data_IF_216909486859
#
_entry.id   IF_216909486859
#
_cell.length_a   1.000
_cell.length_b   1.000
_cell.length_c   1.000
_cell.angle_alpha   90.00
_cell.angle_beta   90.00
_cell.angle_gamma   90.00
#
_symmetry.space_group_name_H-M   'P 1'
#
loop_
_entity.id
_entity.type
_entity.pdbx_description
1 polymer ?
#
# COMPACT_ATOMS: atom_id res chain seq x y z
N UNK A 1 0.34 -2.01 18.44
CA UNK A 1 0.62 -0.34 18.85
C UNK A 1 -0.63 0.06 18.94
N UNK A 2 -0.67 1.19 19.45
CA UNK A 2 -2.04 2.18 19.42
C UNK A 2 -1.92 3.31 18.46
N UNK A 3 -2.68 3.24 17.60
CA UNK A 3 -2.90 4.52 16.25
C UNK A 3 -3.75 5.81 16.49
N UNK A 4 -3.64 6.56 16.47
CA UNK A 4 -4.59 8.08 16.62
C UNK A 4 -5.47 8.12 15.64
N UNK A 5 -4.80 7.40 13.93
CA UNK A 5 -5.69 7.43 12.61
C UNK A 5 -4.84 8.75 12.21
N UNK A 6 -3.52 8.70 12.40
CA UNK A 6 -2.43 9.72 11.98
C UNK A 6 -3.15 11.18 11.16
N UNK A 7 -2.96 11.44 10.18
CA UNK A 7 -3.88 12.36 9.22
C UNK A 7 -5.05 12.53 8.94
N UNK A 8 -5.06 11.74 8.99
CA UNK A 8 -7.17 11.15 8.95
C UNK A 8 -7.65 11.24 10.35
N UNK A 9 -6.98 11.66 11.34
CA UNK A 9 -7.65 11.74 12.92
C UNK A 9 -8.67 12.72 13.00
N UNK A 10 -8.61 13.32 12.52
CA UNK A 10 -9.64 14.87 12.24
C UNK A 10 -10.82 14.34 11.33
N UNK A 11 -10.80 13.08 10.05
CA UNK A 11 -11.44 13.12 8.75
C UNK A 11 -12.67 11.95 8.77
N UNK A 12 -11.66 11.00 8.81
CA UNK A 12 -12.72 9.59 9.17
C UNK A 12 -11.85 8.63 9.74
N UNK A 13 -10.81 8.86 10.32
CA UNK A 13 -10.65 7.99 11.23
C UNK A 13 -9.98 6.44 10.69
N UNK A 14 -10.48 6.29 9.57
CA UNK A 14 -10.56 4.67 8.53
C UNK A 14 -9.64 4.86 7.51
N UNK A 15 -8.98 5.56 6.90
CA UNK A 15 -7.91 5.47 5.49
C UNK A 15 -7.24 4.59 5.46
N UNK A 16 -6.44 4.63 6.75
CA UNK A 16 -4.98 3.82 6.58
C UNK A 16 -5.54 2.04 6.83
N UNK A 17 -6.20 1.55 7.98
CA UNK A 17 -6.84 0.74 8.17
C UNK A 17 -7.81 0.37 7.08
N UNK A 18 -8.85 0.63 6.19
CA UNK A 18 -9.45 0.88 5.01
C UNK A 18 -8.78 0.42 4.24
N UNK A 19 -7.51 0.39 3.71
CA UNK A 19 -6.75 -0.14 2.54
C UNK A 19 -6.05 -1.00 2.91
N UNK A 20 -5.42 -1.06 4.25
CA UNK A 20 -4.96 -2.48 4.50
C UNK A 20 -6.24 -3.48 4.48
N UNK A 21 -7.74 -3.62 5.18
CA UNK A 21 -8.55 -4.36 5.38
C UNK A 21 -8.89 -4.80 3.73
N UNK A 22 -8.73 -3.94 2.45
CA UNK A 22 -8.93 -4.35 1.26
C UNK A 22 -8.29 -5.49 0.87
N UNK A 23 -6.54 -5.29 1.18
CA UNK A 23 -5.76 -6.22 0.29
C UNK A 23 -5.68 -7.15 1.17
N UNK A 24 -6.04 -7.06 2.66
CA UNK A 24 -5.47 -8.70 3.43
C UNK A 24 -6.13 -9.48 2.81
N UNK A 25 -5.40 -10.65 2.91
CA UNK A 25 -5.85 -11.97 2.48
C UNK A 25 -5.87 -12.39 0.40
N UNK A 26 -5.84 -10.94 0.00
CA UNK A 26 -6.11 -10.81 -1.59
C UNK A 26 -4.88 -10.67 -2.29
N UNK A 27 -3.72 -10.01 -1.45
CA UNK A 27 -2.30 -9.39 -2.08
C UNK A 27 -1.37 -10.00 -1.24
N UNK A 28 -0.15 -10.13 -2.04
CA UNK A 28 1.07 -10.90 -1.77
C UNK A 28 1.77 -9.40 -0.57
N UNK A 29 1.44 -8.92 0.05
CA UNK A 29 1.71 -7.74 0.52
C UNK A 29 1.71 -7.72 2.53
N UNK A 30 2.22 -7.37 3.09
CA UNK A 30 2.08 -7.36 4.76
C UNK A 30 1.73 -6.22 4.79
N UNK A 31 0.50 -6.66 5.67
CA UNK A 31 -0.14 -5.39 6.19
C UNK A 31 -0.51 -5.30 7.76
N UNK A 32 -1.60 -4.43 8.23
CA UNK A 32 -1.84 -4.49 10.07
C UNK A 32 -3.23 -4.24 9.76
N UNK A 33 -3.46 -5.74 10.88
CA UNK A 33 -4.90 -5.79 11.14
C UNK A 33 -5.67 -4.85 12.06
N UNK A 34 -6.51 -4.24 12.28
CA UNK A 34 -7.27 -3.60 12.21
C UNK A 34 -7.75 -3.82 13.43
N UNK A 35 -8.03 -3.20 14.78
CA UNK A 35 -9.54 -3.56 15.79
C UNK A 35 -9.41 -2.17 16.04
N UNK A 36 -10.78 -0.99 16.32
CA UNK A 36 -11.47 0.18 17.25
C UNK A 36 -11.13 -0.57 18.76
N UNK A 37 -10.95 0.45 19.02
CA UNK A 37 -11.05 0.51 20.54
C UNK A 37 -11.50 1.64 21.39
N UNK A 38 -11.47 1.89 22.38
CA UNK A 38 -11.43 2.87 23.08
C UNK A 38 -10.88 2.88 24.60
N UNK A 39 -9.93 4.61 24.79
CA UNK A 39 -9.00 4.32 25.32
C UNK A 39 -9.44 4.81 26.84
N UNK A 40 -9.11 4.20 27.96
CA UNK A 40 -9.19 5.41 28.94
C UNK A 40 -7.61 5.54 29.85
N UNK A 41 -7.56 6.38 30.20
CA UNK A 41 -5.94 6.93 30.77
C UNK A 41 -6.75 7.48 32.56
N UNK A 42 -6.18 6.44 33.07
CA UNK A 42 -6.45 6.90 34.74
C UNK A 42 -7.86 6.65 35.40
N UNK A 43 -8.48 5.85 34.44
CA UNK A 43 -10.35 6.18 34.37
C UNK A 43 -11.08 7.18 34.05
N UNK A 44 -10.34 8.07 32.84
CA UNK A 44 -10.94 9.05 31.92
C UNK A 44 -10.89 8.61 30.42
N UNK A 45 -12.50 8.72 29.77
CA UNK A 45 -12.42 8.58 28.56
C UNK A 45 -11.32 9.37 27.78
N UNK A 46 -10.57 8.59 27.13
CA UNK A 46 -9.45 9.30 25.90
C UNK A 46 -9.41 9.23 24.74
N UNK A 47 -10.66 8.79 23.95
CA UNK A 47 -10.77 8.23 22.79
C UNK A 47 -10.71 7.37 22.36
N UNK A 48 -11.24 7.62 20.59
CA UNK A 48 -11.43 6.32 20.06
C UNK A 48 -10.24 6.27 18.90
N UNK A 49 -9.29 5.03 19.54
CA UNK A 49 -7.96 4.76 18.78
C UNK A 49 -8.34 3.45 17.87
N UNK A 50 -7.34 3.31 17.49
CA UNK A 50 -6.81 1.45 16.84
C UNK A 50 -5.63 1.05 17.20
N UNK A 51 -6.17 -0.16 17.66
CA UNK A 51 -5.00 -0.94 18.03
C UNK A 51 -4.57 -1.81 16.58
N UNK A 52 -3.16 -1.95 16.11
CA UNK A 52 -3.02 -2.14 15.10
C UNK A 52 -1.62 -3.24 15.65
N UNK A 53 -1.29 -3.97 14.63
CA UNK A 53 0.06 -4.45 14.64
C UNK A 53 1.21 -4.07 14.75
N UNK A 54 2.57 -4.38 15.18
CA UNK A 54 3.77 -3.79 14.51
C UNK A 54 4.36 -4.82 13.60
N UNK A 55 4.73 -3.91 12.34
CA UNK A 55 5.43 -4.39 11.33
C UNK A 55 7.04 -4.56 11.72
N UNK A 56 7.65 -5.61 12.69
CA UNK A 56 8.68 -5.84 13.05
C UNK A 56 9.01 -6.82 12.96
N UNK A 57 10.23 -7.54 13.62
CA UNK A 57 10.68 -9.00 13.70
C UNK A 57 9.99 -10.48 14.43
N UNK A 58 9.37 -9.53 14.95
CA UNK A 58 7.90 -10.22 15.81
C UNK A 58 6.89 -10.63 15.32
N UNK A 59 6.53 -9.44 14.31
CA UNK A 59 5.42 -9.82 13.16
C UNK A 59 5.86 -11.05 12.10
N UNK A 60 7.16 -11.24 11.65
CA UNK A 60 7.69 -11.78 10.52
C UNK A 60 7.87 -13.07 11.00
N UNK A 61 7.68 -13.32 12.81
CA UNK A 61 7.66 -14.19 13.36
C UNK A 61 6.52 -15.35 13.34
N UNK A 62 5.48 -14.26 13.63
CA UNK A 62 4.08 -15.02 13.76
C UNK A 62 3.18 -15.01 12.29
N UNK A 63 3.57 -14.23 11.41
CA UNK A 63 3.36 -14.16 9.89
C UNK A 63 3.76 -14.90 8.87
N UNK A 64 4.87 -15.27 8.78
CA UNK A 64 5.99 -15.95 8.20
C UNK A 64 6.63 -17.21 8.16
N UNK A 65 6.76 -16.71 9.89
CA UNK A 65 7.19 -18.35 10.54
C UNK A 65 8.91 -17.79 10.63
N UNK A 66 9.36 -17.13 10.57
CA UNK A 66 11.09 -16.39 10.28
C UNK A 66 11.59 -16.45 11.65
N UNK A 67 13.02 -16.58 11.74
CA UNK A 67 13.54 -16.22 13.26
C UNK A 67 13.63 -14.67 13.67
N UNK A 68 13.22 -14.04 14.15
CA UNK A 68 13.02 -12.02 14.20
C UNK A 68 14.42 -12.04 14.59
N UNK A 69 15.71 -13.26 15.07
CA UNK A 69 16.62 -12.70 15.25
C UNK A 69 17.74 -12.91 14.06
N UNK A 70 17.21 -12.95 12.46
CA UNK A 70 17.27 -13.63 11.68
C UNK A 70 16.70 -13.04 10.00
N UNK A 71 16.27 -11.61 10.63
CA UNK A 71 15.65 -10.99 9.56
C UNK A 71 16.16 -9.48 9.75
N UNK A 72 16.94 -9.10 8.02
CA UNK A 72 16.68 -7.58 7.57
C UNK A 72 15.08 -7.02 7.39
N UNK A 73 15.35 -5.74 8.18
CA UNK A 73 14.17 -4.82 7.91
C UNK A 73 14.45 -3.39 7.71
N UNK A 74 14.06 -2.99 6.42
CA UNK A 74 14.41 -1.97 6.42
C UNK A 74 13.36 -0.87 6.26
N UNK A 75 12.97 0.33 6.36
CA UNK A 75 12.63 1.22 6.67
C UNK A 75 12.58 2.83 5.22
N UNK A 76 12.04 3.02 4.35
CA UNK A 76 12.60 3.93 4.04
C UNK A 76 13.18 3.57 2.26
N UNK A 77 14.91 4.50 2.73
CA UNK A 77 16.16 4.09 1.67
C UNK A 77 16.54 2.70 2.54
N UNK A 78 16.99 3.28 3.87
CA UNK A 78 17.99 2.89 4.75
C UNK A 78 18.39 3.26 6.13
N UNK A 79 16.99 3.74 6.48
CA UNK A 79 16.50 2.96 8.30
C UNK A 79 16.69 1.38 8.15
N UNK A 80 17.94 1.23 9.06
CA UNK A 80 17.48 0.07 9.80
C UNK A 80 16.91 -0.40 10.77
N UNK A 81 15.76 -0.97 10.84
CA UNK A 81 15.16 -1.44 11.61
C UNK A 81 15.29 -3.00 12.74
N UNK A 82 16.16 -3.53 11.82
CA UNK A 82 16.47 -5.00 12.46
C UNK A 82 17.28 -4.81 11.07
N UNK A 83 18.30 -6.02 11.78
CA UNK A 83 19.64 -6.63 10.74
C UNK A 83 20.80 -5.56 10.33
N UNK A 84 21.09 -5.50 9.15
CA UNK A 84 21.55 -5.08 7.91
C UNK A 84 20.56 -4.39 6.45
N UNK A 85 21.92 -3.77 5.61
CA UNK A 85 21.20 -3.69 4.57
C UNK A 85 22.22 -3.85 3.61
N UNK A 86 22.93 -4.64 3.02
CA UNK A 86 24.22 -4.70 2.46
C UNK A 86 23.77 -5.70 1.21
N UNK A 87 22.51 -6.59 1.44
CA UNK A 87 22.07 -7.33 0.44
C UNK A 87 21.47 -6.93 -0.55
N UNK A 88 20.59 -5.80 0.63
CA UNK A 88 19.54 -4.99 -0.57
C UNK A 88 20.52 -4.02 -0.89
N UNK A 89 21.38 -3.11 -0.70
CA UNK A 89 22.15 -2.54 -0.95
C UNK A 89 23.26 -3.22 -2.63
N UNK A 90 23.48 -4.06 -2.29
CA UNK A 90 24.04 -5.35 -3.18
C UNK A 90 23.08 -5.61 -4.82
N UNK A 91 21.54 -5.66 -4.10
CA UNK A 91 20.33 -5.78 -5.29
C UNK A 91 20.57 -4.42 -5.78
N UNK A 92 20.39 -3.80 -5.30
CA UNK A 92 19.97 -2.22 -6.05
C UNK A 92 21.15 -2.17 -6.82
N UNK A 93 22.68 -1.90 -6.19
CA UNK A 93 23.64 -1.68 -7.58
C UNK A 93 24.21 -2.56 -8.47
N UNK A 94 23.29 -3.58 -8.51
CA UNK A 94 23.30 -4.95 -9.48
C UNK A 94 22.17 -4.41 -10.80
N UNK A 95 20.99 -3.68 -9.94
CA UNK A 95 19.92 -3.69 -11.20
C UNK A 95 20.49 -2.26 -11.65
N UNK A 96 20.95 -1.62 -11.12
CA UNK A 96 21.55 -0.36 -12.07
C UNK A 96 22.28 -0.79 -12.38
N UNK A 97 23.28 -1.46 -12.49
CA UNK A 97 24.77 -1.44 -13.12
C UNK A 97 24.24 -2.92 -14.60
N UNK A 98 23.04 -3.27 -14.51
CA UNK A 98 22.67 -4.76 -15.88
C UNK A 98 21.16 -4.37 -16.25
N UNK A 99 21.29 -4.64 -17.45
CA UNK A 99 20.36 -4.44 -18.30
C UNK A 99 19.34 -5.61 -18.32
N UNK A 100 17.98 -5.29 -17.56
CA UNK A 100 17.27 -6.34 -17.11
C UNK A 100 16.29 -7.31 -18.15
N UNK A 101 16.28 -6.21 -19.49
CA UNK A 101 15.97 -7.22 -20.75
C UNK A 101 16.65 -8.53 -20.98
N UNK A 102 17.40 -8.56 -20.20
CA UNK A 102 18.75 -9.38 -20.44
C UNK A 102 17.78 -10.92 -19.39
N UNK A 103 17.47 -11.85 -20.20
CA UNK A 103 17.10 -13.05 -19.28
C UNK A 103 17.91 -13.29 -18.05
N UNK A 104 19.46 -13.77 -18.36
CA UNK A 104 20.47 -13.63 -16.74
C UNK A 104 20.42 -13.13 -16.02
N UNK A 105 20.02 -11.66 -16.47
CA UNK A 105 20.11 -10.41 -15.02
C UNK A 105 18.67 -10.53 -14.67
N UNK A 106 17.67 -10.58 -15.39
CA UNK A 106 16.20 -10.74 -14.76
C UNK A 106 16.01 -11.90 -13.68
N UNK A 107 16.38 -12.89 -14.09
CA UNK A 107 16.54 -13.90 -13.27
C UNK A 107 16.98 -13.84 -12.27
N UNK A 108 18.60 -13.60 -12.63
CA UNK A 108 18.59 -13.11 -10.89
C UNK A 108 18.03 -12.07 -9.95
N UNK A 109 17.44 -10.78 -10.28
CA UNK A 109 17.00 -10.46 -9.59
C UNK A 109 15.90 -10.80 -9.29
N UNK A 110 15.01 -11.38 -9.80
CA UNK A 110 13.57 -12.17 -9.20
C UNK A 110 14.24 -13.60 -8.26
N UNK A 111 15.46 -14.10 -8.15
CA UNK A 111 16.20 -14.83 -7.14
C UNK A 111 16.34 -14.24 -5.88
N UNK A 112 16.50 -12.98 -5.91
CA UNK A 112 16.33 -12.21 -4.58
C UNK A 112 15.58 -11.43 -4.19
N UNK A 113 14.09 -11.88 -4.82
CA UNK A 113 13.11 -10.63 -4.97
C UNK A 113 11.58 -11.38 -5.22
N UNK A 114 10.80 -11.22 -4.09
CA UNK A 114 9.43 -12.09 -4.37
C UNK A 114 8.77 -10.76 -4.84
N UNK A 115 8.35 -11.69 -6.59
CA UNK A 115 8.51 -10.50 -7.64
C UNK A 115 6.82 -9.90 -7.54
N UNK A 116 5.86 -10.71 -7.04
CA UNK A 116 4.68 -10.99 -6.74
C UNK A 116 4.43 -9.97 -5.61
N UNK A 117 5.29 -10.11 -4.87
CA UNK A 117 4.81 -8.99 -3.39
C UNK A 117 5.58 -7.64 -3.90
N UNK A 118 6.38 -7.50 -4.83
CA UNK A 118 7.07 -5.95 -5.43
C UNK A 118 6.12 -5.55 -6.22
N UNK A 119 4.91 -6.74 -7.02
CA UNK A 119 4.01 -6.18 -7.82
C UNK A 119 2.84 -5.71 -7.28
N UNK A 120 2.65 -6.01 -6.43
CA UNK A 120 1.13 -5.69 -5.21
C UNK A 120 1.73 -4.73 -4.65
N UNK A 121 2.75 -4.67 -3.81
CA UNK A 121 3.02 -3.32 -2.99
C UNK A 121 2.59 -2.10 -4.60
N UNK A 122 3.59 -2.22 -5.67
CA UNK A 122 3.77 -0.92 -6.33
C UNK A 122 1.89 -0.75 -6.82
N UNK A 123 1.03 -1.77 -7.16
CA UNK A 123 0.00 -1.89 -7.31
C UNK A 123 -0.99 -1.37 -6.40
N UNK A 124 -1.08 -1.92 -5.16
CA UNK A 124 -1.68 -0.97 -3.92
C UNK A 124 -1.02 0.35 -3.69
N UNK A 125 -0.19 0.89 -3.83
CA UNK A 125 0.31 2.15 -3.71
C UNK A 125 -0.41 3.25 -4.75
N UNK A 126 -0.34 2.59 -5.80
CA UNK A 126 -0.49 3.71 -6.84
C UNK A 126 -1.76 3.25 -7.11
N UNK A 127 -2.66 2.11 -6.36
CA UNK A 127 -4.47 2.17 -6.36
C UNK A 127 -5.03 3.68 -5.82
N UNK A 128 -4.45 3.14 -4.58
CA UNK A 128 -5.03 4.09 -3.21
C UNK A 128 -4.47 5.35 -3.65
N UNK A 129 -3.54 6.05 -4.25
CA UNK A 129 -2.96 7.14 -4.24
C UNK A 129 -2.16 7.43 -3.21
N UNK A 130 -1.02 6.89 -2.33
CA UNK A 130 -0.10 7.05 -1.44
C UNK A 130 0.84 7.94 -1.70
N UNK A 131 0.71 9.54 -2.01
CA UNK A 131 2.08 10.72 -1.96
C UNK A 131 3.08 10.33 -1.26
N UNK A 132 3.03 9.32 0.21
CA UNK A 132 3.80 9.28 1.14
C UNK A 132 4.29 7.93 0.75
N UNK A 133 4.50 7.18 -0.35
CA UNK A 133 5.17 6.02 -0.57
C UNK A 133 6.77 5.72 0.00
N UNK A 134 7.45 7.02 0.28
CA UNK A 134 8.74 6.54 0.71
C UNK A 134 8.20 6.04 2.12
N UNK A 135 7.22 5.75 2.74
CA UNK A 135 6.86 5.22 4.19
C UNK A 135 6.47 3.84 3.86
N UNK A 136 7.64 2.80 3.05
CA UNK A 136 7.72 1.55 2.49
C UNK A 136 8.54 0.93 3.41
N UNK A 137 8.34 -0.09 4.01
CA UNK A 137 9.07 -1.15 4.53
C UNK A 137 9.63 -2.43 3.32
N UNK A 138 10.55 -3.24 4.08
CA UNK A 138 10.87 -4.22 3.10
C UNK A 138 11.63 -5.41 4.11
N UNK A 139 11.37 -6.85 3.84
CA UNK A 139 12.56 -7.36 5.01
C UNK A 139 12.46 -8.35 3.92
N UNK A 140 13.61 -9.36 4.69
CA UNK A 140 14.31 -10.72 3.58
C UNK A 140 14.72 -11.57 5.06
N UNK A 141 14.67 -12.61 5.34
CA UNK A 141 15.22 -13.29 6.00
C UNK A 141 16.48 -13.60 5.69
N UNK A 142 17.76 -14.06 6.09
CA UNK A 142 19.36 -14.10 6.42
C UNK A 142 19.17 -15.39 5.92
N UNK A 143 18.91 -15.95 5.39
CA UNK A 143 18.75 -17.58 5.34
C UNK A 143 19.06 -17.73 3.40
N UNK A 144 19.73 -18.53 3.10
CA UNK A 144 20.36 -18.97 1.35
C UNK A 144 18.74 -18.71 0.55
N UNK A 145 18.65 -17.94 -0.28
CA UNK A 145 17.50 -18.38 -0.89
C UNK A 145 15.99 -17.90 -0.75
N UNK A 146 16.39 -16.91 0.43
CA UNK A 146 15.20 -15.98 0.90
C UNK A 146 15.33 -14.50 -0.55
N UNK A 147 14.32 -13.78 -0.54
CA UNK A 147 13.72 -13.14 -1.27
C UNK A 147 13.45 -11.91 -0.31
N UNK A 148 13.31 -10.84 -0.60
CA UNK A 148 12.78 -9.22 -0.30
C UNK A 148 11.43 -9.37 -0.52
N UNK A 149 10.21 -9.41 -0.01
CA UNK A 149 8.74 -8.71 0.16
C UNK A 149 8.94 -7.46 0.70
N UNK A 150 7.64 -6.75 0.25
CA UNK A 150 7.31 -5.83 1.04
C UNK A 150 6.00 -5.40 1.95
N UNK A 151 5.86 -4.39 2.27
CA UNK A 151 5.24 -4.22 3.79
C UNK A 151 4.21 -2.75 3.13
N UNK A 152 3.02 -2.84 3.29
CA UNK A 152 1.90 -1.64 3.25
C UNK A 152 1.16 -1.43 4.09
N UNK A 153 1.34 -0.21 4.80
CA UNK A 153 1.24 0.92 5.87
C UNK A 153 1.71 2.36 5.93
N UNK A 154 0.88 2.66 6.87
CA UNK A 154 0.66 4.45 7.03
C UNK A 154 0.36 4.96 6.17
N UNK A 155 -0.78 4.92 5.69
CA UNK A 155 -1.46 5.41 4.55
C UNK A 155 -2.28 6.41 4.79
N UNK A 156 -2.57 7.14 6.04
CA UNK A 156 -3.38 8.09 6.49
C UNK A 156 -3.42 9.58 5.62
N UNK A 157 -2.25 9.62 4.41
CA UNK A 157 -2.35 10.55 3.91
C UNK A 157 -2.51 9.83 2.56
N UNK A 158 -3.56 8.90 2.03
CA UNK A 158 -4.00 8.34 0.73
C UNK A 158 -5.84 8.36 0.42
N UNK A 159 -5.61 8.58 -0.91
CA UNK A 159 -7.29 8.66 -0.96
C UNK A 159 -7.94 9.77 -0.56
N UNK A 160 -7.26 11.20 -0.71
CA UNK A 160 -7.68 12.44 -0.33
C UNK A 160 -8.48 13.23 -1.67
N UNK A 161 -9.62 13.64 -1.69
CA UNK A 161 -10.37 14.14 -2.57
C UNK A 161 -9.17 15.02 -3.66
N UNK A 162 -7.93 15.92 -3.20
CA UNK A 162 -7.13 16.70 -3.88
C UNK A 162 -6.51 15.61 -4.74
N UNK A 163 -6.04 14.67 -4.37
CA UNK A 163 -5.07 13.60 -5.03
C UNK A 163 -5.25 12.49 -5.48
N UNK A 164 -6.61 11.84 -5.41
CA UNK A 164 -6.19 10.53 -5.39
C UNK A 164 -7.03 10.28 -7.23
N UNK A 165 -6.80 11.43 -8.43
CA UNK A 165 -7.01 11.10 -9.41
C UNK A 165 -5.56 11.02 -10.22
N UNK A 166 -4.77 11.41 -9.39
CA UNK A 166 -3.09 11.77 -10.29
C UNK A 166 -2.46 9.98 -10.60
N UNK A 167 -1.86 10.38 -11.62
CA UNK A 167 -0.94 9.29 -12.08
C UNK A 167 0.00 9.26 -11.42
N UNK A 168 -0.19 8.28 -10.14
CA UNK A 168 1.42 8.39 -9.39
C UNK A 168 1.86 6.94 -9.94
N UNK A 169 1.83 6.02 -10.41
CA UNK A 169 2.17 5.00 -11.32
C UNK A 169 3.18 5.84 -12.11
N UNK A 170 3.15 6.24 -13.12
CA UNK A 170 4.14 6.79 -13.93
C UNK A 170 5.12 8.43 -13.48
N UNK A 171 4.31 9.01 -12.90
CA UNK A 171 4.80 10.07 -12.13
C UNK A 171 4.96 10.01 -10.83
N UNK A 172 5.47 8.90 -10.12
CA UNK A 172 5.99 8.60 -8.59
C UNK A 172 6.77 7.35 -8.60
N UNK A 173 5.84 5.85 -8.50
CA UNK A 173 6.65 4.81 -8.58
C UNK A 173 7.21 4.33 -9.91
N UNK A 174 6.80 4.77 -10.68
CA UNK A 174 7.75 4.20 -11.81
C UNK A 174 9.01 5.55 -12.98
N UNK A 175 8.90 6.44 -11.64
CA UNK A 175 9.93 7.85 -12.34
C UNK A 175 11.24 7.29 -11.85
N UNK A 176 11.80 7.34 -12.76
CA UNK A 176 13.51 7.00 -12.57
C UNK A 176 13.70 8.41 -12.06
N UNK A 177 13.47 9.38 -11.41
CA UNK A 177 13.76 10.33 -10.56
C UNK A 177 13.52 10.07 -9.05
N UNK A 178 12.81 8.98 -8.67
CA UNK A 178 12.82 8.55 -7.90
C UNK A 178 11.07 9.29 -7.22
N UNK A 179 10.57 8.53 -5.93
CA UNK A 179 9.42 8.58 -5.63
C UNK A 179 9.16 9.51 -4.13
N UNK A 180 7.81 9.40 -3.86
CA UNK A 180 7.29 9.87 -2.89
C UNK A 180 7.64 11.72 -2.57
N UNK A 181 7.30 12.69 -1.44
CA UNK A 181 7.97 13.63 -1.13
C UNK A 181 9.45 14.12 -1.57
N UNK A 182 9.56 14.76 -2.64
CA UNK A 182 10.75 15.58 -3.46
C UNK A 182 11.26 14.27 -3.95
N UNK A 183 10.95 13.21 -4.67
CA UNK A 183 11.50 12.12 -5.32
C UNK A 183 12.71 11.62 -4.15
N UNK A 184 12.63 11.41 -3.11
CA UNK A 184 14.12 11.36 -2.28
C UNK A 184 14.11 9.90 -2.30
N UNK A 185 13.27 8.97 -2.51
CA UNK A 185 12.93 7.50 -2.48
C UNK A 185 13.50 6.71 -3.54
N UNK A 186 14.18 5.89 -3.48
CA UNK A 186 14.76 5.02 -5.05
C UNK A 186 13.53 4.47 -5.55
N UNK A 187 13.47 4.76 -6.86
CA UNK A 187 12.86 4.07 -7.51
C UNK A 187 13.00 2.84 -8.73
N UNK A 188 14.32 2.78 -8.42
CA UNK A 188 15.30 2.07 -9.49
C UNK A 188 15.10 0.41 -10.00
N UNK A 189 14.67 -0.20 -8.45
CA UNK A 189 14.56 -1.57 -8.80
C UNK A 189 13.31 -1.94 -9.72
N UNK A 190 11.98 -1.37 -9.38
CA UNK A 190 10.72 -1.26 -10.49
C UNK A 190 10.81 -0.67 -11.24
N UNK A 191 11.29 0.52 -11.94
CA UNK A 191 12.05 1.23 -13.10
C UNK A 191 12.94 0.41 -14.01
N UNK A 192 13.78 -0.21 -13.86
CA UNK A 192 14.69 -1.10 -14.21
C UNK A 192 13.58 -2.85 -14.37
N UNK A 193 12.91 -3.24 -13.81
CA UNK A 193 12.45 -4.45 -13.73
C UNK A 193 11.22 -3.99 -15.31
N UNK A 194 10.67 -2.76 -14.68
CA UNK A 194 9.51 -2.24 -15.56
C UNK A 194 9.80 -2.40 -17.63
N UNK A 195 11.31 -2.05 -17.62
CA UNK A 195 12.24 -2.46 -18.85
C UNK A 195 12.22 -3.35 -19.02
N UNK A 196 11.84 -5.20 -18.42
CA UNK A 196 11.70 -6.24 -19.10
C UNK A 196 10.53 -6.48 -19.74
N UNK A 197 10.08 -6.73 -21.05
CA UNK A 197 8.80 -6.72 -21.22
C UNK A 197 7.62 -8.04 -20.80
N UNK A 198 8.10 -9.00 -19.97
CA UNK A 198 8.08 -10.11 -19.62
C UNK A 198 6.98 -9.78 -17.70
N UNK A 199 7.93 -8.64 -17.17
CA UNK A 199 7.37 -8.06 -16.07
C UNK A 199 6.66 -7.19 -16.31
N UNK A 200 6.58 -6.23 -17.42
CA UNK A 200 5.87 -5.21 -17.73
C UNK A 200 4.28 -5.92 -17.91
N UNK A 201 4.68 -7.20 -18.76
CA UNK A 201 3.35 -8.10 -19.23
C UNK A 201 2.47 -8.31 -18.21
N UNK A 202 3.58 -9.06 -16.96
CA UNK A 202 3.20 -9.70 -15.81
C UNK A 202 2.23 -8.62 -14.95
N UNK A 203 2.90 -7.59 -14.88
CA UNK A 203 2.45 -6.52 -14.26
C UNK A 203 1.08 -5.92 -14.61
N UNK A 204 1.18 -5.78 -15.63
CA UNK A 204 0.05 -5.06 -16.19
C UNK A 204 -1.67 -6.15 -16.40
N UNK A 205 -0.87 -7.57 -16.01
CA UNK A 205 -2.08 -9.02 -16.29
C UNK A 205 -2.41 -8.88 -14.35
N UNK A 206 -1.65 -8.89 -13.75
CA UNK A 206 -1.83 -8.37 -11.81
C UNK A 206 -2.41 -7.42 -11.72
N UNK A 207 -2.32 -5.93 -12.42
CA UNK A 207 -3.22 -4.80 -11.90
C UNK A 207 -4.84 -5.29 -12.54
N UNK A 208 -4.69 -5.49 -13.51
CA UNK A 208 -6.02 -5.86 -13.82
C UNK A 208 -6.58 -6.48 -13.53
N UNK A 209 -5.99 -7.67 -13.06
CA UNK A 209 -6.72 -8.85 -11.70
C UNK A 209 -7.15 -8.39 -10.56
N UNK A 210 -6.57 -7.75 -9.88
CA UNK A 210 -6.42 -6.75 -8.37
C UNK A 210 -7.90 -6.10 -9.02
N UNK A 211 -8.10 -5.02 -10.37
CA UNK A 211 -8.92 -4.23 -10.74
C UNK A 211 -10.02 -5.13 -10.86
N UNK A 212 -10.26 -6.25 -11.04
CA UNK A 212 -11.22 -7.02 -11.23
C UNK A 212 -11.98 -8.04 -10.17
N UNK A 213 -11.13 -8.27 -9.11
CA UNK A 213 -10.97 -8.75 -7.92
C UNK A 213 -10.93 -7.80 -6.64
N UNK A 214 -10.10 -8.22 -5.81
CA UNK A 214 -9.77 -7.19 -4.97
C UNK A 214 -9.90 -5.56 -4.67
N UNK A 215 -10.20 -5.08 -5.99
CA UNK A 215 -10.78 -3.37 -5.80
C UNK A 215 -12.14 -3.54 -6.72
N UNK A 216 -12.93 -4.59 -6.74
CA UNK A 216 -13.79 -4.38 -7.29
C UNK A 216 -14.88 -3.34 -6.38
N UNK A 217 -15.72 -2.55 -7.05
CA UNK A 217 -15.85 -1.20 -6.46
C UNK A 217 -16.94 -1.74 -4.78
N UNK A 218 -17.70 -2.52 -5.31
CA UNK A 218 -19.35 -3.12 -4.79
C UNK A 218 -18.41 -4.01 -3.00
N UNK A 219 -17.36 -4.98 -3.62
CA UNK A 219 -16.28 -5.29 -2.07
C UNK A 219 -15.62 -4.37 -1.15
N UNK A 220 -14.84 -3.28 -1.93
CA UNK A 220 -14.59 -1.89 -1.46
C UNK A 220 -15.44 -1.65 -0.51
N UNK A 221 -16.63 -1.06 -1.14
CA UNK A 221 -17.93 0.14 -0.32
C UNK A 221 -18.42 -0.71 0.74
N UNK A 222 -18.76 -2.22 0.80
CA UNK A 222 -19.08 -3.11 1.57
C UNK A 222 -18.25 -2.96 2.82
N UNK A 223 -16.67 -3.47 2.57
CA UNK A 223 -15.77 -2.72 3.85
C UNK A 223 -16.08 -1.62 4.46
N UNK A 224 -15.94 -0.88 3.45
CA UNK A 224 -16.06 0.61 4.38
C UNK A 224 -17.43 0.83 4.76
N UNK A 225 -18.65 0.18 4.61
CA UNK A 225 -19.34 0.91 5.26
C UNK A 225 -19.70 0.41 6.57
N UNK A 226 -19.09 -1.58 6.59
CA UNK A 226 -18.74 -2.57 8.03
C UNK A 226 -17.97 -1.73 8.48
N UNK A 227 -16.63 -1.07 8.52
CA UNK A 227 -15.72 -0.34 9.04
C UNK A 227 -16.09 1.12 9.94
N UNK A 228 -17.37 1.73 8.99
CA UNK A 228 -18.07 2.70 9.63
C UNK A 228 -18.97 2.66 10.44
N UNK A 229 -19.94 1.47 10.60
CA UNK A 229 -20.91 1.19 11.36
C UNK A 229 -20.28 0.90 12.73
N UNK A 230 -18.68 -0.22 12.70
CA UNK A 230 -18.10 -0.40 13.90
C UNK A 230 -18.02 0.86 14.14
N UNK A 231 -17.17 1.87 14.15
CA UNK A 231 -17.43 3.29 14.60
C UNK A 231 -18.24 4.13 14.99
N UNK A 232 -19.11 4.59 14.13
CA UNK A 232 -20.19 5.47 14.31
C UNK A 232 -20.77 5.46 15.57
N UNK A 233 -20.64 4.81 16.36
CA UNK A 233 -21.89 4.91 17.55
C UNK A 233 -20.61 5.84 19.00
N UNK A 234 -19.29 5.93 18.61
CA UNK A 234 -18.27 6.15 19.33
C UNK A 234 -18.03 7.52 18.93
N UNK A 235 -17.88 8.10 17.72
CA UNK A 235 -17.91 9.38 17.28
C UNK A 235 -18.12 10.69 17.82
N UNK A 236 -19.66 10.28 18.88
CA UNK A 236 -19.70 11.87 19.60
C UNK A 236 -18.94 12.00 20.36
N UNK A 237 -18.75 10.87 21.25
CA UNK A 237 -17.54 10.80 22.75
C UNK A 237 -16.18 11.06 21.94
N UNK A 238 -15.67 10.96 20.89
CA UNK A 238 -14.68 11.40 20.20
C UNK A 238 -14.49 12.31 20.00
N UNK A 239 -15.62 13.42 19.52
CA UNK A 239 -16.02 14.80 19.20
C UNK A 239 -15.57 15.35 20.51
N UNK A 240 -16.52 15.10 21.44
CA UNK A 240 -16.49 15.58 22.52
C UNK A 240 -15.22 15.81 23.35
N UNK A 241 -14.45 14.94 23.29
CA UNK A 241 -13.00 14.86 23.76
C UNK A 241 -12.02 15.44 22.91
N UNK A 242 -12.12 15.06 22.12
CA UNK A 242 -10.90 15.98 21.06
C UNK A 242 -11.38 17.18 19.54
N UNK A 243 -12.40 17.32 19.88
CA UNK A 243 -13.06 18.18 18.76
C UNK A 243 -12.70 17.86 17.31
N UNK A 244 -12.40 16.66 17.32
CA UNK A 244 -11.56 16.21 15.78
C UNK A 244 -12.87 14.69 15.39
N UNK A 245 -13.67 14.74 14.24
CA UNK A 245 -13.97 16.02 13.36
C UNK A 245 -14.93 16.64 14.53
N UNK A 246 -15.05 17.87 13.51
CA UNK A 246 -15.82 19.68 13.76
C UNK A 246 -16.94 18.72 14.65
N UNK A 247 -17.80 17.84 13.70
CA UNK A 247 -19.04 17.63 14.48
C UNK A 247 -19.35 16.29 13.47
N UNK A 248 -20.48 15.95 14.15
CA UNK A 248 -21.00 14.28 13.37
C UNK A 248 -21.73 14.40 11.93
N UNK A 249 -21.81 15.41 11.76
CA UNK A 249 -22.00 15.46 10.50
C UNK A 249 -21.09 16.41 9.79
N UNK A 250 -19.81 16.66 10.10
CA UNK A 250 -18.76 17.05 9.46
C UNK A 250 -18.38 15.94 8.82
N UNK A 251 -18.17 14.70 10.12
CA UNK A 251 -17.54 13.18 9.92
C UNK A 251 -18.48 12.42 8.70
N UNK A 252 -19.77 11.91 8.81
CA UNK A 252 -20.66 11.94 7.81
C UNK A 252 -20.48 12.35 6.26
N UNK A 253 -20.16 14.17 6.23
CA UNK A 253 -20.07 13.97 5.43
C UNK A 253 -18.52 13.58 4.57
N UNK A 254 -17.26 13.44 5.69
CA UNK A 254 -15.91 13.14 5.42
C UNK A 254 -16.01 11.42 4.75
N UNK A 255 -16.84 10.75 5.70
CA UNK A 255 -16.84 9.32 5.40
C UNK A 255 -17.75 9.78 3.90
N UNK A 256 -18.89 10.26 3.38
CA UNK A 256 -18.93 10.05 2.17
C UNK A 256 -18.17 10.34 0.92
N UNK A 257 -17.80 11.30 1.41
CA UNK A 257 -15.98 11.84 0.29
C UNK A 257 -15.56 10.60 0.17
N UNK A 258 -15.04 9.65 1.27
CA UNK A 258 -14.02 8.63 1.31
C UNK A 258 -14.80 7.66 0.77
N UNK A 259 -16.40 7.46 0.17
CA UNK A 259 -17.22 6.27 0.10
C UNK A 259 -17.49 6.82 -1.64
N UNK A 260 -17.40 8.09 -1.90
CA UNK A 260 -17.18 8.76 -3.46
C UNK A 260 -16.11 8.67 -4.23
N UNK A 261 -15.18 8.26 -3.44
CA UNK A 261 -14.09 8.09 -4.02
C UNK A 261 -13.34 7.32 -4.31
N UNK A 262 -13.53 6.10 -3.21
CA UNK A 262 -13.59 4.45 -3.21
C UNK A 262 -14.33 4.12 -4.56
N UNK A 263 -15.52 4.84 -5.09
CA UNK A 263 -16.67 4.42 -6.05
C UNK A 263 -15.50 4.58 -7.31
N UNK A 264 -15.17 5.34 -7.54
CA UNK A 264 -14.19 5.88 -8.63
C UNK A 264 -12.78 5.58 -9.21
N UNK A 265 -12.68 4.70 -7.71
CA UNK A 265 -11.07 4.62 -7.98
C UNK A 265 -10.85 3.70 -9.31
N UNK A 266 -12.00 2.40 -8.98
CA UNK A 266 -11.36 1.06 -10.23
C UNK A 266 -11.49 1.95 -11.75
N UNK A 267 -12.53 2.59 -11.87
CA UNK A 267 -12.53 3.36 -13.71
C UNK A 267 -11.16 4.29 -13.60
N UNK A 268 -11.13 4.99 -12.73
CA UNK A 268 -10.14 6.28 -12.95
C UNK A 268 -8.37 5.06 -13.37
N UNK A 269 -8.54 3.95 -12.83
CA UNK A 269 -7.21 3.66 -12.63
C UNK A 269 -7.03 2.45 -14.01
N UNK A 270 -8.33 2.23 -14.71
CA UNK A 270 -8.26 1.26 -15.78
C UNK A 270 -7.86 2.43 -16.60
N UNK A 271 -8.41 3.62 -16.97
CA UNK A 271 -7.66 4.87 -17.06
C UNK A 271 -6.20 5.60 -17.70
N UNK A 272 -5.93 5.12 -16.15
CA UNK A 272 -4.53 5.31 -16.17
C UNK A 272 -3.44 4.24 -16.31
N UNK A 273 -3.66 3.13 -16.28
CA UNK A 273 -3.28 1.94 -16.67
C UNK A 273 -3.47 2.08 -18.13
N UNK A 274 -4.50 2.14 -19.17
CA UNK A 274 -4.24 2.08 -20.57
C UNK A 274 -3.44 3.45 -20.78
N UNK A 275 -3.27 4.48 -20.25
CA UNK A 275 -2.59 5.61 -20.66
C UNK A 275 -0.95 5.14 -20.28
N UNK A 276 -0.84 4.92 -19.16
CA UNK A 276 0.51 4.76 -19.03
C UNK A 276 1.23 3.74 -19.99
N UNK A 277 0.76 2.21 -20.29
CA UNK A 277 1.26 1.51 -21.11
C UNK A 277 0.73 1.51 -22.85
N UNK A 278 0.05 2.74 -22.77
CA UNK A 278 -0.56 2.90 -24.23
C UNK A 278 -1.59 1.33 -24.54
N UNK A 279 -1.97 1.11 -24.14
CA UNK A 279 -2.64 -0.10 -23.96
C UNK A 279 -3.76 -0.08 -25.03
N UNK A 280 -4.35 -0.72 -25.77
CA UNK A 280 -4.99 -0.57 -27.43
C UNK A 280 -6.61 -0.73 -26.51
N UNK A 281 -7.74 0.05 -27.46
CA UNK A 281 -9.04 -0.64 -26.44
C UNK A 281 -9.39 -2.19 -26.62
N UNK A 282 -8.73 -3.00 -28.15
CA UNK A 282 -8.93 -4.73 -27.66
C UNK A 282 -8.04 -5.12 -26.31
N UNK A 283 -6.76 -4.33 -25.92
CA UNK A 283 -6.41 -5.13 -25.07
C UNK A 283 -7.57 -4.69 -23.70
N UNK A 284 -7.63 -3.40 -23.77
CA UNK A 284 -8.31 -3.01 -22.46
C UNK A 284 -9.63 -3.97 -22.63
N UNK A 285 -10.33 -4.29 -23.24
CA UNK A 285 -11.21 -5.05 -23.58
C UNK A 285 -10.83 -6.56 -23.08
N UNK A 286 -10.41 -7.07 -23.42
CA UNK A 286 -9.56 -8.70 -23.24
C UNK A 286 -9.00 -8.29 -21.29
N UNK A 287 -8.73 -7.55 -20.41
CA UNK A 287 -8.33 -7.58 -19.24
C UNK A 287 -9.45 -7.53 -19.06
N UNK A 288 -10.65 -6.08 -18.90
CA UNK A 288 -11.80 -6.11 -18.47
C UNK A 288 -13.04 -6.42 -18.88
N UNK A 289 -13.56 -7.46 -19.46
CA UNK A 289 -14.39 -7.97 -20.74
C UNK A 289 -15.81 -7.52 -20.11
N UNK A 290 -15.86 -7.02 -18.61
CA UNK A 290 -17.14 -6.95 -17.86
C UNK A 290 -17.37 -5.12 -17.51
N UNK A 291 -17.00 -4.77 -18.32
CA UNK A 291 -16.80 -3.04 -18.37
C UNK A 291 -17.50 -2.73 -19.86
N UNK A 292 -17.02 -3.66 -20.53
CA UNK A 292 -17.66 -3.21 -22.27
C UNK A 292 -18.59 -4.08 -22.88
#
# INVERSE_FOLDING_TARGET
>A
ILRTSGQDWKITKLRDAFMSEVIEGEMNVDTMDWRPCVLYVNGEYYGLYEVRENIDEYYMQAHHGADPDNVDIIKGNWIILSGDKNAYKALLDYVKANDLRNEKAYQHVLSLIDEESLMDWIIAETFFNNLDSGNKKFWCERTQGAQWRWAFFDLDWAMFPTTYTLNILKNDLLDPEGHGQQNIFNSSLQVELMQNPDFEKTFIERYAHHLNTTFATDRMLGILDDMTAQITLEMPRQIARWQGPSSLSAWENNVAALRRITSEKRARMQVILQETFNLSAARMHELFPEDY
#
